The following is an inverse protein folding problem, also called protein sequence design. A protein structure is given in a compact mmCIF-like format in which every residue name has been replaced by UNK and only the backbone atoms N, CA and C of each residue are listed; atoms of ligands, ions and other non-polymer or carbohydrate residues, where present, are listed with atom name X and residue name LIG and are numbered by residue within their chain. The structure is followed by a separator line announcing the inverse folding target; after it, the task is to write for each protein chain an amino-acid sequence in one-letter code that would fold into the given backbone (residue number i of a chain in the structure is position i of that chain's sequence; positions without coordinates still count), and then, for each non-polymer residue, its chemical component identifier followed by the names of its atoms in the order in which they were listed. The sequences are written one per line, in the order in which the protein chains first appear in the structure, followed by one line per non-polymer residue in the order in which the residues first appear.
data_IF_812137834966
#
_entry.id   IF_812137834966
#
_cell.length_a   1.000
_cell.length_b   1.000
_cell.length_c   1.000
_cell.angle_alpha   90.00
_cell.angle_beta   90.00
_cell.angle_gamma   90.00
#
_symmetry.space_group_name_H-M   'P 1'
#
loop_
_entity.id
_entity.type
_entity.pdbx_description
1 polymer ?
#
# COMPACT_ATOMS: atom_id res chain seq x y z
N UNK A 1 7.11 -18.60 12.79
CA UNK A 1 6.12 -18.18 13.24
C UNK A 1 4.56 -17.91 12.51
N UNK A 2 3.88 -18.81 12.55
CA UNK A 2 2.44 -17.68 12.13
C UNK A 2 1.49 -16.93 12.55
N UNK A 3 2.06 -15.48 12.76
CA UNK A 3 0.92 -14.95 13.83
C UNK A 3 -0.03 -14.58 12.86
N UNK A 4 -1.44 -14.71 12.82
CA UNK A 4 -2.32 -14.04 12.46
C UNK A 4 -2.35 -12.56 12.53
N UNK A 5 -2.04 -11.26 11.97
CA UNK A 5 -2.48 -10.19 12.14
C UNK A 5 -3.57 -9.63 11.96
N UNK A 6 -3.48 -8.44 12.98
CA UNK A 6 -5.10 -7.77 12.80
C UNK A 6 -4.80 -6.07 12.29
N UNK A 7 -5.83 -6.27 10.88
CA UNK A 7 -5.67 -4.73 10.05
C UNK A 7 -6.80 -4.22 10.65
N UNK A 8 -7.00 -2.86 11.24
CA UNK A 8 -7.60 -1.88 11.66
C UNK A 8 -8.25 -1.38 10.66
N UNK A 9 -9.52 -1.78 9.95
CA UNK A 9 -10.08 -0.52 8.78
C UNK A 9 -10.51 0.59 9.71
N UNK A 10 -10.99 1.94 9.10
CA UNK A 10 -11.46 3.28 9.36
C UNK A 10 -13.33 3.11 10.31
N UNK A 11 -13.73 1.84 9.86
CA UNK A 11 -15.04 1.50 10.69
C UNK A 11 -14.73 0.33 11.88
N UNK A 12 -13.37 0.12 11.71
CA UNK A 12 -13.38 -0.51 13.13
C UNK A 12 -13.30 -2.07 12.85
N UNK A 13 -13.18 -2.63 11.78
CA UNK A 13 -13.20 -4.09 11.25
C UNK A 13 -12.07 -4.40 11.78
N UNK A 14 -11.42 -5.54 12.13
CA UNK A 14 -10.44 -5.93 12.25
C UNK A 14 -10.56 -7.22 11.03
N UNK A 15 -10.11 -6.96 10.17
CA UNK A 15 -9.24 -8.15 9.50
C UNK A 15 -8.01 -8.62 9.53
N UNK A 16 -7.56 -10.07 9.53
CA UNK A 16 -6.19 -10.58 9.78
C UNK A 16 -5.45 -10.42 8.12
N UNK A 17 -4.30 -9.92 8.90
CA UNK A 17 -3.32 -9.46 7.55
C UNK A 17 -2.07 -10.34 8.20
N UNK A 18 -1.24 -10.53 7.24
CA UNK A 18 -0.21 -11.70 7.14
C UNK A 18 1.28 -10.64 6.82
N UNK A 19 2.34 -9.94 7.83
CA UNK A 19 3.26 -9.72 7.01
C UNK A 19 3.54 -10.48 5.50
N UNK A 20 4.05 -9.87 4.58
CA UNK A 20 4.39 -10.27 3.23
C UNK A 20 6.20 -10.04 3.01
N UNK A 21 6.55 -11.33 3.43
CA UNK A 21 8.26 -10.84 2.51
C UNK A 21 7.90 -10.49 0.99
N UNK A 22 9.26 -9.73 0.64
CA UNK A 22 9.71 -8.87 -0.60
C UNK A 22 9.82 -7.69 -0.67
N UNK A 23 10.42 -7.22 -1.64
CA UNK A 23 11.28 -5.91 -1.83
C UNK A 23 10.63 -4.45 -2.67
N UNK A 24 10.63 -3.59 -2.95
CA UNK A 24 10.50 -2.54 -3.99
C UNK A 24 11.35 -2.76 -4.88
N UNK A 25 10.88 -2.14 -5.85
CA UNK A 25 12.55 -2.19 -6.98
C UNK A 25 13.36 -1.24 -7.04
N UNK A 26 14.36 -2.08 -6.71
CA UNK A 26 15.91 -1.12 -6.95
C UNK A 26 15.74 0.20 -7.95
N UNK A 27 15.60 0.98 -8.01
CA UNK A 27 16.17 2.22 -8.52
C UNK A 27 16.84 3.45 -8.42
N UNK A 28 17.45 3.00 -7.03
CA UNK A 28 18.69 3.67 -7.22
C UNK A 28 18.45 4.67 -5.74
N UNK A 29 17.41 4.65 -4.84
CA UNK A 29 16.58 5.52 -4.29
C UNK A 29 17.56 6.12 -2.96
N UNK A 30 18.64 5.04 -2.72
CA UNK A 30 19.30 5.36 -1.65
C UNK A 30 20.48 6.03 -2.00
N UNK A 31 20.80 6.87 -1.41
CA UNK A 31 21.86 8.39 -1.23
C UNK A 31 21.25 9.29 -1.62
N UNK A 32 20.06 9.09 -2.41
CA UNK A 32 18.88 10.02 -3.61
C UNK A 32 18.83 11.66 -2.63
N UNK A 33 19.40 12.41 -3.49
CA UNK A 33 18.78 14.09 -2.64
C UNK A 33 17.04 14.31 -2.96
N UNK A 34 16.56 15.03 -2.40
CA UNK A 34 15.44 15.27 -2.57
C UNK A 34 15.39 16.17 -4.07
N UNK A 35 16.11 17.02 -4.24
CA UNK A 35 16.58 17.47 -5.46
C UNK A 35 16.73 16.45 -6.81
N UNK A 36 17.55 15.43 -6.69
CA UNK A 36 17.31 14.54 -7.76
C UNK A 36 16.10 13.72 -8.03
N UNK A 37 15.45 13.47 -6.26
CA UNK A 37 14.08 12.73 -6.76
C UNK A 37 13.14 13.66 -7.24
N UNK A 38 13.33 14.89 -7.15
CA UNK A 38 12.50 15.80 -7.62
C UNK A 38 12.38 15.81 -9.17
N UNK A 39 13.43 15.66 -9.60
CA UNK A 39 13.82 16.12 -11.06
C UNK A 39 13.62 14.46 -11.73
N UNK A 40 14.23 13.12 -10.87
CA UNK A 40 14.04 11.90 -11.37
C UNK A 40 12.60 11.10 -11.77
N UNK A 41 11.34 11.29 -10.70
CA UNK A 41 10.37 11.09 -10.09
C UNK A 41 9.31 12.12 -10.11
N UNK A 42 9.58 13.47 -10.18
CA UNK A 42 8.22 14.30 -10.41
C UNK A 42 8.18 14.77 -11.39
N UNK A 43 9.30 14.77 -12.65
CA UNK A 43 8.52 15.46 -14.59
C UNK A 43 7.84 14.41 -14.74
N UNK A 44 6.87 14.81 -14.59
CA UNK A 44 5.39 13.95 -14.90
C UNK A 44 4.49 13.84 -14.24
N UNK A 45 4.53 14.25 -12.88
CA UNK A 45 4.08 14.64 -11.75
C UNK A 45 3.23 16.20 -11.19
N UNK A 46 3.85 16.87 -12.14
CA UNK A 46 3.64 18.14 -12.01
C UNK A 46 2.79 18.79 -12.79
N UNK A 47 1.70 18.59 -12.50
CA UNK A 47 0.26 19.50 -12.37
C UNK A 47 0.28 20.78 -11.15
N UNK A 48 -1.16 21.31 -11.66
CA UNK A 48 -1.36 22.33 -10.45
C UNK A 48 -2.11 21.39 -9.46
N UNK A 49 -1.17 21.54 -7.79
CA UNK A 49 -1.43 20.24 -7.06
C UNK A 49 -0.40 19.08 -7.06
N UNK A 50 1.09 19.62 -7.35
CA UNK A 50 1.37 18.53 -6.80
C UNK A 50 1.99 17.96 -5.07
N UNK A 51 1.09 16.71 -5.41
CA UNK A 51 0.07 15.91 -4.43
C UNK A 51 1.20 16.02 -3.25
N UNK A 52 2.34 16.11 -3.04
CA UNK A 52 3.45 16.50 -2.13
C UNK A 52 3.69 18.05 -1.54
N UNK A 53 3.30 18.71 -2.74
CA UNK A 53 3.78 20.06 -2.39
C UNK A 53 3.36 20.83 -1.02
N UNK A 54 2.66 20.49 -0.47
CA UNK A 54 2.10 20.46 1.15
C UNK A 54 2.97 20.36 2.12
N UNK A 55 3.96 19.29 1.86
CA UNK A 55 4.81 18.85 2.86
C UNK A 55 6.81 19.52 2.11
N UNK A 56 7.19 20.16 3.64
CA UNK A 56 8.24 20.92 2.84
C UNK A 56 9.48 19.91 2.35
N UNK A 57 9.85 20.32 0.94
CA UNK A 57 10.63 19.33 0.25
C UNK A 57 11.87 19.16 1.11
N UNK A 58 12.69 18.15 1.09
CA UNK A 58 13.48 17.50 2.15
C UNK A 58 13.29 16.83 3.44
N UNK A 59 11.64 17.30 3.68
CA UNK A 59 11.21 16.40 5.20
C UNK A 59 10.76 14.99 5.00
N UNK A 60 10.69 14.47 5.98
CA UNK A 60 10.50 13.11 5.91
C UNK A 60 9.04 13.12 5.11
N UNK A 61 8.02 13.30 5.73
CA UNK A 61 7.05 13.64 4.91
C UNK A 61 6.53 13.91 3.66
N UNK A 62 7.84 14.79 2.95
CA UNK A 62 7.68 15.06 1.88
C UNK A 62 8.73 13.86 0.81
N UNK A 63 9.37 13.43 1.60
CA UNK A 63 10.32 11.87 1.37
C UNK A 63 9.14 11.00 1.18
N UNK A 64 8.45 10.39 2.04
CA UNK A 64 7.18 9.24 2.14
C UNK A 64 6.26 9.65 1.20
N UNK A 65 6.04 10.66 1.09
CA UNK A 65 5.01 11.35 -0.17
C UNK A 65 5.16 10.82 -1.22
N UNK A 66 6.33 11.57 -2.14
CA UNK A 66 7.66 11.05 -3.40
C UNK A 66 7.60 10.11 -3.58
N UNK A 67 8.08 9.02 -2.13
CA UNK A 67 8.20 8.01 -2.60
C UNK A 67 7.37 7.01 -2.77
N UNK A 68 6.40 7.28 -2.24
CA UNK A 68 4.92 6.55 -2.29
C UNK A 68 4.43 6.66 -3.67
N UNK A 69 4.19 7.43 -4.21
CA UNK A 69 3.79 7.95 -5.29
C UNK A 69 4.98 7.45 -6.23
N UNK A 70 6.32 7.03 -6.41
CA UNK A 70 6.63 7.02 -7.39
C UNK A 70 6.83 5.38 -7.45
N UNK A 71 5.74 4.71 -6.04
CA UNK A 71 6.48 3.29 -5.75
C UNK A 71 4.76 2.99 -6.70
N UNK A 72 3.63 4.12 -7.09
CA UNK A 72 2.40 3.58 -7.77
C UNK A 72 1.06 3.81 -6.83
N UNK A 73 1.26 4.51 -5.04
CA UNK A 73 0.02 5.14 -4.70
C UNK A 73 -0.67 6.01 -5.57
N UNK A 74 -1.97 5.56 -5.51
CA UNK A 74 -2.97 6.89 -5.95
C UNK A 74 -2.93 7.75 -5.59
N UNK A 75 -2.90 8.01 -4.41
CA UNK A 75 -3.18 8.72 -3.45
C UNK A 75 -2.64 8.82 -1.89
N UNK A 76 -1.78 9.83 -1.48
CA UNK A 76 -1.17 10.51 0.02
C UNK A 76 -2.10 11.78 0.34
N UNK A 77 -2.57 12.07 1.11
CA UNK A 77 -2.95 12.69 1.80
C UNK A 77 -2.43 13.99 2.30
N UNK A 78 -3.18 15.17 1.48
CA UNK A 78 -2.22 16.40 1.23
C UNK A 78 -1.77 17.14 2.98
N UNK A 79 -2.24 16.70 3.82
CA UNK A 79 -2.24 17.11 5.24
C UNK A 79 -2.55 16.04 6.50
N UNK A 80 -1.73 15.21 5.94
CA UNK A 80 -1.65 14.18 7.31
C UNK A 80 -0.78 14.58 8.45
N UNK A 81 -0.55 15.43 8.38
CA UNK A 81 0.38 16.33 9.19
C UNK A 81 1.87 15.98 9.57
N UNK A 82 2.06 15.64 10.97
CA UNK A 82 3.37 15.52 11.35
C UNK A 82 3.80 14.24 11.08
N UNK A 83 5.08 13.09 10.91
CA UNK A 83 5.51 11.57 10.79
C UNK A 83 4.14 11.06 11.51
N UNK A 84 3.83 11.25 13.04
CA UNK A 84 3.45 10.91 13.78
C UNK A 84 1.68 10.66 13.58
N UNK A 85 1.46 11.87 12.62
CA UNK A 85 0.03 12.00 12.47
C UNK A 85 -0.67 10.89 11.11
N UNK A 86 0.58 10.56 10.82
CA UNK A 86 0.06 9.90 9.08
C UNK A 86 -1.02 8.53 9.23
N UNK A 87 -0.76 7.74 9.80
CA UNK A 87 -1.47 6.49 10.65
C UNK A 87 -2.55 6.60 11.17
N UNK A 88 -2.88 7.88 12.20
CA UNK A 88 -4.10 8.25 12.06
C UNK A 88 -5.14 8.86 11.00
N UNK A 89 -4.15 10.00 10.22
CA UNK A 89 -5.14 10.71 9.60
C UNK A 89 -5.47 9.77 8.11
N UNK A 90 -4.43 8.68 7.86
CA UNK A 90 -4.73 7.86 6.56
C UNK A 90 -6.01 6.76 7.07
N UNK A 91 -5.82 6.66 8.36
CA UNK A 91 -7.51 5.33 8.51
C UNK A 91 -8.71 6.61 8.86
N UNK A 92 -8.28 7.76 9.16
CA UNK A 92 -9.81 8.65 8.72
C UNK A 92 -10.15 8.47 7.11
N UNK A 93 -8.91 8.60 6.40
CA UNK A 93 -9.70 8.34 4.65
C UNK A 93 -9.66 6.73 4.46
N UNK A 94 -9.62 5.77 5.04
CA UNK A 94 -10.05 4.72 4.62
C UNK A 94 -9.16 3.75 4.78
N UNK A 95 -7.65 4.01 4.65
CA UNK A 95 -6.11 3.07 4.78
C UNK A 95 -7.01 1.89 5.99
N UNK A 96 -6.44 1.03 4.98
CA UNK A 96 -5.91 -0.12 6.33
C UNK A 96 -4.60 0.39 7.25
N UNK A 97 -4.30 0.11 7.88
CA UNK A 97 -2.90 0.24 8.97
C UNK A 97 -2.82 -1.13 10.02
N UNK A 98 -1.43 -1.66 10.06
CA UNK A 98 -1.04 -2.47 11.02
C UNK A 98 0.41 -1.99 11.80
N UNK A 99 0.34 -3.24 12.94
CA UNK A 99 1.38 -2.53 13.56
C UNK A 99 2.72 -4.04 13.69
N UNK A 100 2.39 -4.88 12.82
CA UNK A 100 3.25 -6.07 12.74
C UNK A 100 3.10 -7.01 11.60
N UNK A 101 2.03 -6.51 10.63
CA UNK A 101 1.58 -6.98 9.19
C UNK A 101 2.08 -5.93 7.49
N UNK A 102 3.22 -5.59 7.91
CA UNK A 102 4.18 -5.01 6.78
C UNK A 102 3.86 -5.33 5.76
N UNK A 103 3.87 -4.05 4.09
CA UNK A 103 4.12 -5.27 3.27
C UNK A 103 5.10 -4.33 2.31
N UNK A 104 6.00 -4.54 1.40
CA UNK A 104 6.82 -3.84 0.95
C UNK A 104 6.00 -2.46 -0.13
N UNK A 105 6.33 -1.47 0.01
CA UNK A 105 5.81 0.03 -0.27
C UNK A 105 4.80 0.36 0.44
N UNK A 106 4.53 -0.35 1.99
CA UNK A 106 3.82 0.88 2.93
C UNK A 106 4.32 1.78 3.13
N UNK A 107 3.69 2.99 3.47
CA UNK A 107 4.13 3.90 4.57
C UNK A 107 4.40 3.54 6.06
N UNK A 108 5.11 4.17 6.66
CA UNK A 108 5.63 3.53 8.34
C UNK A 108 5.83 5.18 8.68
N UNK A 109 5.04 4.75 9.90
CA UNK A 109 4.62 6.21 10.64
C UNK A 109 4.69 5.78 12.07
N UNK A 110 5.89 6.74 12.60
CA UNK A 110 6.69 6.08 13.89
C UNK A 110 6.13 7.43 14.77
N UNK A 111 5.55 7.23 15.96
CA UNK A 111 5.47 7.54 16.95
C UNK A 111 6.43 8.49 17.65
N UNK A 112 6.46 9.35 18.36
CA UNK A 112 7.08 10.62 18.89
C UNK A 112 7.87 9.37 19.70
N UNK A 113 9.62 9.18 19.34
CA UNK A 113 10.72 8.59 20.46
C UNK A 113 10.58 7.34 20.18
N UNK A 114 10.03 6.85 19.33
CA UNK A 114 10.10 5.17 18.73
C UNK A 114 10.91 5.23 17.46
N UNK A 115 11.73 4.34 17.67
CA UNK A 115 12.69 3.58 16.58
C UNK A 115 13.86 4.55 16.37
N UNK A 116 13.97 5.55 17.26
CA UNK A 116 15.07 6.78 17.07
C UNK A 116 13.77 7.98 15.98
N UNK A 117 12.92 8.00 16.18
CA UNK A 117 12.25 9.16 15.60
C UNK A 117 11.68 10.99 16.62
N UNK A 118 11.96 11.44 15.70
CA UNK A 118 11.80 13.37 16.53
C UNK A 118 10.67 12.57 18.02
N UNK A 119 11.11 13.33 18.91
CA UNK A 119 10.62 13.07 20.34
C UNK A 119 8.91 14.22 20.37
N UNK A 120 9.20 14.99 19.20
CA UNK A 120 7.95 16.20 19.51
C UNK A 120 6.95 15.66 17.94
N UNK A 121 7.49 15.56 16.50
CA UNK A 121 6.82 14.77 15.53
C UNK A 121 6.94 13.62 14.76
N UNK A 122 7.48 13.01 15.72
CA UNK A 122 7.72 11.45 15.20
C UNK A 122 8.70 11.68 13.83
N UNK A 123 8.36 10.08 12.98
CA UNK A 123 8.47 10.12 11.74
C UNK A 123 8.16 9.79 10.66
N UNK A 124 8.43 9.65 9.67
CA UNK A 124 7.62 8.92 8.35
C UNK A 124 8.73 8.43 7.52
N UNK A 125 8.38 7.16 6.72
CA UNK A 125 9.17 6.38 5.77
C UNK A 125 8.28 5.60 5.21
N UNK A 126 9.12 4.83 4.25
CA UNK A 126 8.40 3.92 3.24
C UNK A 126 8.94 2.50 3.13
N UNK A 127 8.38 1.30 3.55
CA UNK A 127 9.51 0.03 3.78
C UNK A 127 9.57 -0.40 2.48
N UNK A 128 10.76 -0.58 1.97
CA UNK A 128 11.42 -0.96 1.04
C UNK A 128 11.65 -2.54 0.84
N UNK A 129 11.84 -3.00 1.90
CA UNK A 129 11.99 -4.71 2.18
C UNK A 129 11.35 -5.44 3.34
N UNK A 130 10.28 -6.49 3.19
CA UNK A 130 10.21 -7.34 4.28
C UNK A 130 10.92 -8.72 4.05
N UNK A 131 11.57 -8.82 5.47
CA UNK A 131 11.84 -10.00 5.79
C UNK A 131 11.34 -10.70 6.81
N UNK A 132 10.46 -11.81 6.52
CA UNK A 132 9.31 -12.16 7.61
C UNK A 132 10.41 -13.14 8.14
N UNK A 133 11.15 -14.13 7.64
CA UNK A 133 12.12 -14.65 8.30
C UNK A 133 13.23 -14.42 9.48
N UNK A 134 13.48 -12.99 9.42
CA UNK A 134 14.43 -12.47 10.29
C UNK A 134 13.36 -11.55 10.95
N UNK A 135 12.05 -11.33 10.71
CA UNK A 135 11.38 -10.60 11.36
C UNK A 135 11.59 -8.57 11.26
N UNK A 136 12.05 -8.47 10.08
CA UNK A 136 12.66 -7.17 10.04
C UNK A 136 12.18 -6.42 8.88
N UNK A 137 12.11 -5.19 8.60
CA UNK A 137 12.08 -4.11 7.35
C UNK A 137 13.41 -3.42 7.17
N UNK A 138 13.53 -3.21 5.99
CA UNK A 138 14.41 -2.17 5.39
C UNK A 138 13.51 -0.82 5.13
N UNK A 139 13.35 0.55 5.24
CA UNK A 139 13.22 1.43 5.20
C UNK A 139 13.72 2.36 4.62
N UNK A 140 13.31 3.55 3.46
CA UNK A 140 13.72 4.29 2.90
C UNK A 140 12.77 5.73 3.44
N UNK A 141 13.87 6.25 4.37
CA UNK A 141 13.89 7.75 4.56
C UNK A 141 14.52 8.72 4.41
N UNK A 142 13.73 9.79 4.91
CA UNK A 142 14.36 11.38 4.29
C UNK A 142 14.65 12.17 5.67
N UNK A 143 15.71 13.06 5.29
CA UNK A 143 15.45 13.91 6.68
C UNK A 143 16.18 13.48 8.42
N UNK A 144 17.00 12.43 7.96
CA UNK A 144 18.44 11.90 9.49
C UNK A 144 19.27 11.92 9.05
N UNK A 145 19.93 12.34 7.92
CA UNK A 145 20.94 12.69 7.39
C UNK A 145 20.75 13.47 6.08
N UNK A 146 20.04 14.95 6.70
CA UNK A 146 19.61 15.56 5.65
C UNK A 146 18.94 15.64 4.33
N UNK A 147 18.68 16.14 3.54
CA UNK A 147 17.66 16.09 2.48
C UNK A 147 17.98 14.65 1.36
N UNK A 148 18.13 13.80 1.91
CA UNK A 148 18.68 12.90 1.22
C UNK A 148 17.95 12.01 1.78
N UNK A 149 17.27 10.70 0.55
CA UNK A 149 17.38 9.65 1.26
C UNK A 149 18.32 8.50 2.01
N UNK A 150 18.19 7.50 2.65
CA UNK A 150 18.64 6.83 3.64
C UNK A 150 17.98 5.86 4.09
N UNK A 151 18.93 4.26 4.70
CA UNK A 151 18.28 3.74 4.96
C UNK A 151 18.39 2.86 6.22
N UNK A 152 17.43 2.02 6.69
CA UNK A 152 17.81 1.64 7.79
C UNK A 152 16.84 0.27 7.79
N UNK A 153 17.49 -0.55 8.63
CA UNK A 153 16.77 -2.08 8.55
C UNK A 153 16.19 -1.91 10.43
N UNK A 154 15.04 -2.43 10.59
CA UNK A 154 14.52 -2.34 11.90
C UNK A 154 13.55 -3.54 12.00
N UNK A 155 13.10 -4.00 13.44
CA UNK A 155 12.42 -5.03 13.70
C UNK A 155 10.37 -4.54 13.53
N UNK A 156 10.07 -5.20 12.66
CA UNK A 156 8.72 -5.52 12.40
C UNK A 156 8.03 -4.88 13.38
N UNK A 157 8.30 -5.42 14.64
CA UNK A 157 7.49 -5.00 15.63
C UNK A 157 8.10 -4.59 16.56
N UNK A 158 8.54 -2.75 16.31
CA UNK A 158 9.59 -2.02 16.93
C UNK A 158 8.17 -0.70 17.56
N UNK A 159 7.43 -1.03 17.33
CA UNK A 159 5.93 0.02 17.60
C UNK A 159 5.67 1.12 16.70
N UNK A 160 6.17 1.03 15.05
CA UNK A 160 5.73 1.66 14.08
C UNK A 160 4.17 1.25 13.91
N UNK A 161 3.36 2.47 13.07
CA UNK A 161 2.35 2.10 12.64
C UNK A 161 2.40 2.00 11.05
N UNK A 162 2.13 0.40 10.52
CA UNK A 162 2.17 0.70 8.71
C UNK A 162 1.37 1.10 8.46
N UNK A 163 1.16 2.17 6.90
CA UNK A 163 -0.04 2.49 6.16
C UNK A 163 -0.16 1.82 5.12
N UNK A 164 -1.19 0.50 4.56
CA UNK A 164 -1.21 -0.50 4.02
C UNK A 164 -1.42 0.13 2.56
N UNK A 165 -0.97 0.12 1.30
CA UNK A 165 -1.31 0.80 -0.10
C UNK A 165 -2.76 0.25 -0.16
N UNK A 166 -3.91 0.60 -0.62
CA UNK A 166 -5.09 -0.17 -1.21
C UNK A 166 -4.97 -0.39 -2.88
N UNK A 167 -4.24 -0.32 -3.45
CA UNK A 167 -3.54 -1.52 -4.51
C UNK A 167 -2.87 -1.59 -4.76
N UNK A 168 -2.32 -2.50 -6.14
CA UNK A 168 -1.54 -3.43 -6.15
C UNK A 168 -0.28 -2.61 -6.25
N UNK A 169 0.90 -2.40 -5.62
CA UNK A 169 2.27 -1.31 -5.96
C UNK A 169 3.21 -1.73 -6.95
N UNK A 170 3.54 -1.58 -7.98
CA UNK A 170 4.19 -1.70 -9.10
C UNK A 170 5.20 -2.07 -8.55
N UNK A 171 5.61 -2.88 -8.95
CA UNK A 171 7.18 -3.34 -8.61
C UNK A 171 7.88 -3.67 -7.16
N UNK A 172 7.05 -4.09 -6.58
CA UNK A 172 7.66 -5.38 -5.56
C UNK A 172 7.35 -6.32 -6.10
N UNK A 173 8.80 -7.30 -6.34
CA UNK A 173 9.08 -8.25 -7.02
C UNK A 173 8.90 -8.73 -6.03
N UNK A 174 7.73 -10.19 -6.26
CA UNK A 174 7.72 -11.27 -5.77
C UNK A 174 6.57 -11.34 -4.66
N UNK A 175 5.42 -11.42 -5.40
CA UNK A 175 3.98 -11.49 -4.72
C UNK A 175 3.06 -9.91 -4.83
N UNK A 176 2.27 -10.56 -5.67
CA UNK A 176 0.92 -9.87 -5.81
C UNK A 176 0.42 -10.19 -4.99
N UNK A 177 0.19 -9.13 -3.77
CA UNK A 177 -0.88 -8.77 -3.23
C UNK A 177 -2.19 -8.67 -3.50
N UNK A 178 -2.28 -9.57 -4.48
CA UNK A 178 -4.15 -9.78 -4.88
C UNK A 178 -4.89 -9.34 -3.45
N UNK A 179 -5.59 -9.01 -3.79
CA UNK A 179 -6.52 -9.15 -2.24
C UNK A 179 -7.57 -9.99 -2.59
N UNK A 180 -7.59 -11.32 -3.58
CA UNK A 180 -7.70 -12.73 -3.80
C UNK A 180 -6.19 -13.90 -3.76
N UNK A 181 -6.29 -14.45 -2.65
CA UNK A 181 -6.10 -15.20 -1.80
C UNK A 181 -7.39 -15.62 -1.24
N UNK A 182 -8.35 -16.23 -1.81
CA UNK A 182 -9.40 -17.16 -1.85
C UNK A 182 -8.39 -18.13 -1.34
N UNK A 183 -8.40 -18.38 0.07
CA UNK A 183 -7.95 -20.52 0.02
C UNK A 183 -9.27 -20.91 -0.17
N UNK A 184 -8.97 -21.44 -1.09
CA UNK A 184 -10.14 -22.59 -1.87
C UNK A 184 -9.37 -23.92 -0.25
N UNK A 185 -10.73 -24.29 0.17
CA UNK A 185 -11.10 -25.34 0.74
C UNK A 185 -11.07 -26.22 -1.21
N UNK A 186 -9.93 -26.98 -0.87
CA UNK A 186 -10.25 -28.39 -2.26
C UNK A 186 -11.67 -28.38 -3.18
N UNK A 187 -11.10 -27.93 -4.52
CA UNK A 187 -11.53 -28.67 -5.48
C UNK A 187 -10.41 -28.71 -6.90
N UNK A 188 -10.38 -29.40 -7.05
CA UNK A 188 -9.33 -29.80 -8.37
C UNK A 188 -9.57 -29.29 -9.57
N UNK A 189 -9.07 -28.40 -10.09
CA UNK A 189 -9.58 -27.91 -11.80
C UNK A 189 -8.14 -27.06 -12.09
N UNK A 190 -7.17 -27.38 -12.33
CA UNK A 190 -6.29 -27.09 -13.29
C UNK A 190 -6.39 -25.30 -14.43
N UNK A 191 -5.30 -24.78 -14.70
CA UNK A 191 -5.05 -23.99 -15.52
C UNK A 191 -5.97 -22.77 -15.43
N UNK A 192 -4.92 -22.10 -14.61
CA UNK A 192 -5.23 -20.19 -14.98
C UNK A 192 -3.62 -19.92 -15.58
N UNK A 193 -3.45 -20.12 -16.77
CA UNK A 193 -2.66 -19.74 -17.76
C UNK A 193 -3.43 -18.40 -18.03
N UNK A 194 -2.46 -17.21 -18.15
CA UNK A 194 -2.83 -16.27 -18.11
C UNK A 194 -3.75 -15.35 -19.97
N UNK A 195 -5.24 -16.52 -19.63
CA UNK A 195 -6.18 -15.84 -20.83
C UNK A 195 -6.90 -15.68 -19.99
N UNK A 196 -7.60 -14.68 -20.85
CA UNK A 196 -9.29 -14.02 -21.05
C UNK A 196 -9.90 -15.15 -19.48
N UNK A 197 -9.91 -14.62 -18.75
CA UNK A 197 -11.51 -15.23 -17.75
C UNK A 197 -12.73 -15.19 -18.41
N UNK A 198 -13.26 -16.37 -18.61
CA UNK A 198 -15.02 -16.41 -19.23
C UNK A 198 -15.68 -15.69 -18.77
N UNK A 199 -16.59 -15.17 -19.68
CA UNK A 199 -17.63 -14.41 -19.26
C UNK A 199 -18.02 -15.07 -18.00
N UNK A 200 -18.66 -16.50 -17.88
CA UNK A 200 -19.06 -17.25 -16.77
C UNK A 200 -18.28 -16.87 -15.17
N UNK A 201 -17.22 -16.96 -15.66
CA UNK A 201 -16.33 -16.82 -14.37
C UNK A 201 -15.74 -15.35 -14.14
N UNK A 202 -16.18 -14.22 -15.11
CA UNK A 202 -16.51 -12.93 -14.33
C UNK A 202 -17.25 -12.67 -13.77
N UNK A 203 -18.52 -13.44 -14.32
CA UNK A 203 -20.19 -13.22 -13.77
C UNK A 203 -20.21 -13.62 -12.39
N UNK A 204 -19.35 -15.09 -12.35
CA UNK A 204 -19.09 -15.19 -10.83
C UNK A 204 -18.76 -14.88 -9.70
N UNK A 205 -17.39 -14.32 -9.96
CA UNK A 205 -16.46 -13.67 -9.30
C UNK A 205 -17.67 -12.01 -9.04
N UNK A 206 -18.17 -11.11 -9.69
CA UNK A 206 -19.04 -10.08 -9.63
C UNK A 206 -20.17 -10.55 -9.02
N UNK A 207 -20.70 -11.62 -9.23
CA UNK A 207 -21.15 -11.70 -8.20
C UNK A 207 -21.51 -12.31 -6.66
N UNK A 208 -19.83 -12.94 -6.50
CA UNK A 208 -19.88 -13.52 -4.97
C UNK A 208 -19.20 -12.03 -4.31
N UNK A 209 -18.28 -10.95 -4.94
CA UNK A 209 -18.11 -8.92 -4.54
C UNK A 209 -19.34 -8.38 -4.37
N UNK A 210 -20.66 -8.63 -4.75
CA UNK A 210 -21.38 -7.68 -4.57
C UNK A 210 -22.17 -8.15 -2.95
N UNK A 211 -21.82 -9.35 -2.61
CA UNK A 211 -22.48 -9.34 -1.26
C UNK A 211 -21.21 -9.07 0.08
N UNK A 212 -20.25 -8.74 -0.72
CA UNK A 212 -19.31 -7.88 0.13
C UNK A 212 -19.52 -6.77 0.76
N UNK A 213 -20.32 -6.26 -0.13
CA UNK A 213 -20.61 -4.65 -0.51
C UNK A 213 -22.12 -4.73 0.17
N UNK A 214 -22.65 -5.97 0.82
CA UNK A 214 -23.84 -5.80 1.14
C UNK A 214 -25.10 -6.29 -0.05
N UNK A 215 -24.79 -6.20 -0.89
CA UNK A 215 -25.74 -6.47 -2.34
C UNK A 215 -26.23 -7.63 -2.25
N UNK A 216 -27.33 -8.17 -2.34
CA UNK A 216 -28.30 -9.54 -2.85
C UNK A 216 -28.17 -9.70 -4.21
N UNK A 217 -28.84 -11.33 -4.77
CA UNK A 217 -28.56 -11.62 -5.75
C UNK A 217 -29.36 -10.79 -6.72
N UNK A 218 -30.80 -10.08 -6.38
CA UNK A 218 -31.13 -9.32 -7.32
C UNK A 218 -30.73 -8.02 -7.85
N UNK A 219 -30.24 -7.64 -6.83
CA UNK A 219 -29.00 -6.23 -7.62
C UNK A 219 -27.88 -6.54 -8.73
N UNK A 220 -27.60 -8.12 -8.66
CA UNK A 220 -26.87 -8.82 -9.69
C UNK A 220 -27.47 -8.45 -10.90
N UNK A 221 -28.68 -8.65 -11.45
CA UNK A 221 -29.69 -8.67 -12.53
C UNK A 221 -29.34 -7.42 -13.25
N UNK A 222 -29.22 -6.37 -12.47
CA UNK A 222 -28.78 -4.85 -13.10
C UNK A 222 -27.70 -4.62 -13.26
N UNK A 223 -26.74 -5.29 -12.34
CA UNK A 223 -25.43 -5.63 -12.75
C UNK A 223 -24.87 -5.77 -14.24
N UNK A 224 -25.75 -7.35 -14.15
CA UNK A 224 -25.25 -8.09 -15.67
C UNK A 224 -25.73 -7.41 -16.64
N UNK A 225 -27.10 -7.17 -16.77
CA UNK A 225 -27.79 -6.25 -17.76
C UNK A 225 -26.86 -5.03 -18.24
N UNK A 226 -25.90 -4.11 -17.29
CA UNK A 226 -25.19 -3.05 -17.50
C UNK A 226 -24.08 -3.77 -17.85
N UNK A 227 -23.36 -4.82 -17.59
CA UNK A 227 -21.86 -4.95 -18.57
C UNK A 227 -21.94 -6.21 -19.79
N UNK A 228 -23.29 -6.20 -19.79
CA UNK A 228 -23.74 -6.83 -20.85
C UNK A 228 -23.35 -5.85 -21.99
N UNK A 229 -24.63 -5.26 -21.82
CA UNK A 229 -24.35 -4.01 -22.75
C UNK A 229 -23.36 -3.04 -22.92
N UNK A 230 -22.57 -2.65 -22.24
CA UNK A 230 -21.48 -2.14 -22.28
C UNK A 230 -20.31 -2.89 -22.85
N UNK A 231 -19.74 -4.18 -22.04
CA UNK A 231 -18.36 -4.63 -22.58
C UNK A 231 -18.96 -5.79 -23.34
N UNK A 232 -20.12 -6.68 -22.99
CA UNK A 232 -20.28 -8.38 -23.08
C UNK A 232 -19.60 -8.38 -22.11
N UNK A 233 -19.10 -8.24 -20.71
CA UNK A 233 -17.79 -8.71 -19.69
C UNK A 233 -17.43 -8.99 -20.74
N UNK A 234 -16.80 -8.33 -21.07
CA UNK A 234 -14.90 -8.53 -22.03
C UNK A 234 -14.36 -7.32 -20.78
N UNK A 235 -12.87 -7.87 -20.83
CA UNK A 235 -12.04 -7.29 -20.25
C UNK A 235 -11.22 -6.17 -20.53
N UNK A 236 -11.21 -6.48 -22.10
CA UNK A 236 -10.56 -5.96 -23.30
C UNK A 236 -11.33 -4.95 -23.93
N UNK A 237 -12.55 -4.33 -23.63
CA UNK A 237 -13.45 -3.93 -24.34
C UNK A 237 -13.70 -2.04 -24.15
#
# INVERSE_FOLDING_TARGET
YKGAMNVETADGKVTSAQAVSGKTKDDGWDGMSSAAAKTKWFNGLAGPGDACATYPEGQCTWGACVRAYHLGWKHVGKYWGNGQNWAASARSEGYGTTTDAPVPGAIVSFPAGIEGADATYGHVAVVENVDTAKGTILISEMNVKGPVYSSRTLPIKGGAVYILPKDSISGAGGGSVGTDQCVTGDDSTSDVSGDKASVEAAKKIAKRRLKDYGWEDGQFDCLDKLWTRESGWRWDA
#
